data_IF_466448540111
#
_entry.id   IF_466448540111
#
_cell.length_a   1.000
_cell.length_b   1.000
_cell.length_c   1.000
_cell.angle_alpha   90.00
_cell.angle_beta   90.00
_cell.angle_gamma   90.00
#
_symmetry.space_group_name_H-M   'P 1'
#
loop_
_entity.id
_entity.type
_entity.pdbx_description
1 polymer ?
#
# COMPACT_ATOMS: atom_id res chain seq x y z
N UNK A 1 7.54 -34.16 -19.73
CA UNK A 1 8.83 -33.45 -19.33
C UNK A 1 8.72 -32.10 -18.95
N UNK A 2 8.61 -31.96 -17.86
CA UNK A 2 8.67 -30.69 -17.51
C UNK A 2 9.78 -29.99 -17.25
N UNK A 3 10.16 -28.62 -18.06
CA UNK A 3 11.12 -28.23 -17.94
C UNK A 3 11.11 -27.33 -16.63
N UNK A 4 13.27 -27.79 -15.80
CA UNK A 4 12.74 -27.29 -14.93
C UNK A 4 12.72 -25.62 -14.52
N UNK A 5 11.91 -24.62 -14.09
CA UNK A 5 11.60 -23.62 -14.26
C UNK A 5 12.76 -22.85 -13.07
N UNK A 6 14.06 -22.40 -14.24
CA UNK A 6 15.24 -21.94 -14.00
C UNK A 6 14.71 -20.48 -12.93
N UNK A 7 14.99 -20.12 -11.77
CA UNK A 7 14.20 -19.20 -10.92
C UNK A 7 15.69 -18.69 -10.69
N UNK A 8 15.48 -17.23 -11.17
CA UNK A 8 16.96 -16.37 -10.61
C UNK A 8 17.63 -16.44 -9.33
N UNK A 9 18.84 -16.21 -9.20
CA UNK A 9 19.55 -16.53 -7.90
C UNK A 9 19.24 -15.49 -7.20
N UNK A 10 19.22 -16.16 -5.89
CA UNK A 10 18.49 -15.08 -5.13
C UNK A 10 19.81 -14.65 -4.13
N UNK A 11 19.62 -13.46 -3.71
CA UNK A 11 20.48 -12.20 -3.75
C UNK A 11 20.66 -12.31 -2.16
N UNK A 12 21.32 -13.20 -1.47
CA UNK A 12 21.86 -13.72 -0.11
C UNK A 12 22.24 -12.24 0.76
N UNK A 13 23.71 -11.75 0.01
CA UNK A 13 23.97 -10.83 0.13
C UNK A 13 23.38 -9.35 0.48
N UNK A 14 22.39 -9.12 -0.79
CA UNK A 14 21.52 -7.91 -0.28
C UNK A 14 20.58 -8.02 1.19
N UNK A 15 20.25 -9.05 1.49
CA UNK A 15 19.29 -9.01 2.43
C UNK A 15 20.16 -9.31 3.67
N UNK A 16 21.38 -9.67 3.83
CA UNK A 16 22.62 -9.69 5.16
C UNK A 16 22.71 -8.39 4.94
N UNK A 17 23.19 -7.04 4.09
CA UNK A 17 23.72 -6.01 3.92
C UNK A 17 22.62 -4.89 4.37
N UNK A 18 21.33 -5.30 4.25
CA UNK A 18 19.79 -4.52 4.54
C UNK A 18 19.28 -5.03 6.00
N UNK A 19 19.62 -5.87 6.81
CA UNK A 19 19.91 -6.38 8.28
C UNK A 19 20.45 -6.10 8.50
N UNK A 20 22.15 -6.00 8.65
CA UNK A 20 22.68 -5.35 9.23
C UNK A 20 22.79 -3.49 9.49
N UNK A 21 21.82 -2.96 8.45
CA UNK A 21 21.78 -1.55 8.18
C UNK A 21 20.69 -1.45 9.24
N UNK A 22 19.48 -2.10 9.44
CA UNK A 22 18.41 -2.08 9.95
C UNK A 22 18.36 -0.56 10.88
N UNK A 23 19.24 -1.49 12.10
CA UNK A 23 19.33 0.15 13.44
C UNK A 23 19.70 1.33 12.81
N UNK A 24 20.43 1.42 11.82
CA UNK A 24 20.91 2.81 11.10
C UNK A 24 19.72 3.61 10.15
N UNK A 25 18.73 2.04 9.93
CA UNK A 25 18.00 3.03 8.62
C UNK A 25 16.68 3.22 8.98
N UNK A 26 15.96 2.15 9.88
CA UNK A 26 14.50 2.02 10.08
C UNK A 26 14.00 3.08 11.22
N UNK A 27 12.87 3.40 10.67
CA UNK A 27 12.53 4.36 11.87
C UNK A 27 12.33 4.27 12.70
N UNK A 28 11.97 3.25 13.38
CA UNK A 28 11.41 2.51 14.79
C UNK A 28 12.69 2.90 15.78
N UNK A 29 13.96 2.58 14.74
CA UNK A 29 15.23 2.58 15.82
C UNK A 29 15.56 3.97 15.68
N UNK A 30 14.82 5.13 15.21
CA UNK A 30 15.28 6.23 15.39
C UNK A 30 13.73 7.33 15.87
N UNK A 31 12.89 7.12 16.73
CA UNK A 31 11.79 7.78 16.54
C UNK A 31 11.32 8.87 16.93
N UNK A 32 12.57 9.62 17.74
CA UNK A 32 12.65 11.38 17.57
C UNK A 32 13.12 11.79 16.75
N UNK A 33 13.09 11.11 15.50
CA UNK A 33 13.36 11.97 14.02
C UNK A 33 11.86 11.76 13.63
N UNK A 34 11.22 10.58 13.85
CA UNK A 34 9.93 11.23 13.74
C UNK A 34 8.83 11.43 14.16
N UNK A 35 9.17 11.97 15.62
CA UNK A 35 8.51 13.32 16.49
C UNK A 35 9.03 14.61 16.19
N UNK A 36 10.21 15.07 15.33
CA UNK A 36 10.36 16.30 14.84
C UNK A 36 9.18 16.89 14.54
N UNK A 37 8.52 17.59 16.16
CA UNK A 37 7.48 18.78 15.61
C UNK A 37 7.68 19.44 14.42
N UNK A 38 7.71 19.68 13.22
CA UNK A 38 6.93 20.66 12.54
C UNK A 38 5.99 21.72 13.14
N UNK A 39 5.77 22.88 13.19
CA UNK A 39 4.49 23.31 13.80
C UNK A 39 3.73 22.97 12.63
N UNK A 40 2.27 22.98 13.25
CA UNK A 40 1.00 23.26 11.98
C UNK A 40 1.03 24.18 11.38
N UNK A 41 0.42 23.98 10.30
CA UNK A 41 0.04 25.77 9.85
C UNK A 41 -1.34 25.79 9.07
N UNK A 42 -2.22 26.17 9.88
CA UNK A 42 -4.14 26.53 9.35
C UNK A 42 -4.35 26.32 8.05
N UNK A 43 -3.29 27.10 7.27
CA UNK A 43 -3.56 27.79 5.93
C UNK A 43 -3.14 26.53 5.04
N UNK A 44 -2.30 25.14 5.46
CA UNK A 44 -1.98 24.20 4.19
C UNK A 44 -2.83 23.09 4.40
N UNK A 45 -3.35 22.32 3.32
CA UNK A 45 -4.32 21.48 3.36
C UNK A 45 -3.74 20.24 3.95
N UNK A 46 -4.33 19.10 4.35
CA UNK A 46 -4.01 17.87 5.08
C UNK A 46 -3.29 16.83 4.04
N UNK A 47 -4.00 16.76 2.72
CA UNK A 47 -3.80 15.69 1.91
C UNK A 47 -3.26 16.45 0.62
N UNK A 48 -2.49 15.89 -0.25
CA UNK A 48 -2.96 16.88 -2.08
C UNK A 48 -4.08 17.15 -2.83
N UNK A 49 -4.50 18.24 -2.98
CA UNK A 49 -5.69 18.17 -3.51
C UNK A 49 -5.42 17.68 -5.01
N UNK A 50 -4.34 17.32 -5.12
CA UNK A 50 -4.28 16.77 -6.92
C UNK A 50 -4.76 15.21 -6.78
N UNK A 51 -4.65 14.64 -5.18
CA UNK A 51 -5.15 13.18 -5.01
C UNK A 51 -6.12 13.22 -4.97
N UNK A 52 -7.08 14.23 -4.50
CA UNK A 52 -8.55 14.49 -4.66
C UNK A 52 -9.08 14.05 -5.94
N UNK A 53 -10.22 12.63 -6.08
CA UNK A 53 -10.35 12.85 -7.63
C UNK A 53 -11.10 13.49 -8.35
N UNK A 54 -12.20 14.42 -7.63
CA UNK A 54 -13.34 15.08 -8.13
C UNK A 54 -12.47 16.58 -7.90
N UNK A 55 -11.57 16.85 -7.26
CA UNK A 55 -11.28 18.10 -6.76
C UNK A 55 -11.29 19.53 -7.52
N UNK A 56 -11.04 19.35 -9.22
CA UNK A 56 -12.29 20.58 -9.95
C UNK A 56 -12.84 20.04 -10.45
N UNK A 57 -14.13 19.58 -9.86
CA UNK A 57 -15.39 19.47 -10.14
C UNK A 57 -16.10 20.52 -10.19
N UNK A 58 -17.15 21.10 -10.98
CA UNK A 58 -17.47 21.91 -10.82
C UNK A 58 -18.52 22.40 -9.46
N UNK A 59 -19.35 21.15 -8.89
CA UNK A 59 -19.76 21.06 -7.50
C UNK A 59 -19.36 21.14 -6.37
N UNK A 60 -17.97 20.51 -6.32
CA UNK A 60 -17.21 20.19 -5.63
C UNK A 60 -16.82 21.56 -5.60
N UNK A 61 -15.99 22.11 -6.32
CA UNK A 61 -15.51 23.89 -6.65
C UNK A 61 -16.33 25.16 -5.66
N UNK A 62 -17.60 24.82 -5.89
CA UNK A 62 -18.77 25.60 -5.68
C UNK A 62 -19.14 25.58 -3.93
N UNK A 63 -18.28 24.36 -3.24
CA UNK A 63 -18.73 24.10 -2.03
C UNK A 63 -17.97 25.41 -1.01
N UNK A 64 -17.73 25.57 0.03
CA UNK A 64 -17.54 26.63 0.99
C UNK A 64 -15.73 26.11 1.50
N UNK A 65 -14.82 26.72 1.08
CA UNK A 65 -13.61 26.69 1.21
C UNK A 65 -13.37 25.93 2.49
N UNK A 66 -14.08 26.20 3.92
CA UNK A 66 -14.16 25.10 5.00
C UNK A 66 -14.49 23.64 4.71
N UNK A 67 -15.66 23.64 4.18
CA UNK A 67 -16.15 22.39 3.63
C UNK A 67 -15.10 21.69 2.98
N UNK A 68 -14.33 22.33 1.68
CA UNK A 68 -13.51 21.73 1.10
C UNK A 68 -12.12 21.22 1.51
N UNK A 69 -12.10 22.25 3.11
CA UNK A 69 -10.74 21.66 3.56
C UNK A 69 -11.25 20.56 4.59
N UNK A 70 -12.44 20.47 5.00
CA UNK A 70 -12.60 19.44 5.83
C UNK A 70 -12.81 17.91 4.91
N UNK A 71 -12.98 17.97 3.53
CA UNK A 71 -13.29 16.72 3.21
C UNK A 71 -11.28 16.43 2.74
N UNK A 72 -10.74 17.48 2.34
CA UNK A 72 -9.42 17.34 1.94
C UNK A 72 -8.48 16.59 3.60
N UNK A 73 -9.13 17.24 4.31
CA UNK A 73 -8.60 16.36 5.85
C UNK A 73 -9.14 14.92 5.84
N UNK A 74 -10.41 14.82 5.74
CA UNK A 74 -10.41 13.71 6.20
C UNK A 74 -10.04 12.97 5.02
N UNK A 75 -9.49 13.01 3.82
CA UNK A 75 -8.80 12.42 2.69
C UNK A 75 -7.49 11.96 3.37
N UNK A 76 -6.96 12.68 4.21
CA UNK A 76 -5.72 12.28 5.11
C UNK A 76 -5.78 11.10 5.92
N UNK A 77 -6.98 11.12 6.79
CA UNK A 77 -7.35 10.47 7.98
C UNK A 77 -7.77 9.37 7.42
N UNK A 78 -8.57 9.12 5.99
CA UNK A 78 -8.97 7.96 5.27
C UNK A 78 -8.08 7.03 4.62
N UNK A 79 -7.05 8.10 4.14
CA UNK A 79 -5.50 7.35 3.74
C UNK A 79 -4.91 6.38 4.74
N UNK A 80 -4.74 7.66 5.98
CA UNK A 80 -3.99 6.61 7.23
C UNK A 80 -4.64 5.27 7.70
N UNK A 81 -5.97 5.23 7.69
CA UNK A 81 -6.77 4.33 8.46
C UNK A 81 -6.75 3.34 7.29
N UNK A 82 -6.54 3.53 6.09
CA UNK A 82 -6.34 2.41 4.78
C UNK A 82 -5.18 1.98 5.05
N UNK A 83 -4.44 2.35 5.57
CA UNK A 83 -2.82 1.93 5.53
C UNK A 83 -2.55 1.51 6.83
N UNK A 84 -3.57 1.64 7.83
CA UNK A 84 -3.17 0.75 9.13
C UNK A 84 -4.14 -0.54 8.58
N UNK A 85 -5.01 -0.71 7.94
CA UNK A 85 -6.04 -1.70 7.74
C UNK A 85 -5.32 -2.22 6.74
N UNK A 86 -4.46 -1.96 5.97
CA UNK A 86 -3.01 -2.94 5.43
C UNK A 86 -2.05 -3.48 5.92
N UNK A 87 -1.78 -2.60 6.64
CA UNK A 87 -0.85 -2.95 7.80
C UNK A 87 -1.29 -4.25 8.97
N UNK A 88 -2.30 -4.40 9.58
CA UNK A 88 -2.36 -4.97 10.61
C UNK A 88 -3.60 -6.10 9.91
N UNK A 89 -3.69 -6.12 8.95
CA UNK A 89 -4.82 -7.44 8.17
C UNK A 89 -4.65 -8.00 6.85
N UNK A 90 -3.26 -7.42 6.58
CA UNK A 90 -3.04 -7.80 5.08
C UNK A 90 -1.33 -8.06 5.03
N UNK A 91 -0.70 -6.94 5.68
CA UNK A 91 1.24 -7.52 5.55
C UNK A 91 1.28 -7.96 6.73
N UNK A 92 1.08 -7.61 7.81
CA UNK A 92 1.70 -8.37 9.36
C UNK A 92 1.34 -9.86 9.68
N UNK A 93 0.27 -10.13 9.00
CA UNK A 93 -0.20 -11.61 8.87
C UNK A 93 0.13 -12.40 7.90
N UNK A 94 0.86 -11.93 6.75
CA UNK A 94 0.97 -12.81 5.78
C UNK A 94 2.68 -12.82 5.98
N UNK A 95 3.47 -11.77 6.34
CA UNK A 95 4.95 -11.78 6.81
C UNK A 95 4.96 -12.68 7.68
N UNK A 96 4.12 -13.04 8.89
CA UNK A 96 4.06 -13.86 10.14
C UNK A 96 3.52 -15.40 9.11
N UNK A 97 3.28 -15.44 8.88
CA UNK A 97 2.89 -17.09 7.64
C UNK A 97 4.66 -16.97 7.26
N UNK A 98 4.94 -16.44 6.09
CA UNK A 98 5.99 -16.24 5.43
C UNK A 98 7.45 -16.76 6.46
N UNK A 99 7.23 -16.16 7.33
CA UNK A 99 8.82 -16.27 8.42
C UNK A 99 8.69 -18.02 8.89
N UNK A 100 7.22 -18.16 9.41
CA UNK A 100 7.20 -19.54 10.24
C UNK A 100 6.50 -20.74 9.13
N UNK A 101 6.31 -20.80 7.83
CA UNK A 101 6.23 -21.68 7.03
C UNK A 101 6.70 -21.95 5.74
N UNK A 102 7.28 -20.80 5.54
CA UNK A 102 7.82 -20.89 3.84
C UNK A 102 9.19 -20.57 3.95
N UNK A 103 10.11 -20.11 5.06
CA UNK A 103 11.53 -20.03 5.44
C UNK A 103 11.97 -21.11 5.81
N UNK A 104 13.10 -22.22 5.10
CA UNK A 104 13.69 -23.30 5.79
C UNK A 104 14.16 -22.53 7.02
N UNK A 105 14.87 -23.67 7.90
CA UNK A 105 15.78 -23.77 9.15
C UNK A 105 17.22 -23.31 9.06
N UNK A 106 17.65 -23.18 7.52
CA UNK A 106 18.75 -22.58 7.34
C UNK A 106 18.82 -21.22 7.04
N UNK A 107 17.35 -20.82 6.45
CA UNK A 107 17.02 -19.55 5.80
C UNK A 107 17.12 -18.41 7.02
N UNK A 108 18.33 -18.55 7.80
CA UNK A 108 18.37 -17.36 9.08
C UNK A 108 18.41 -16.03 8.58
N UNK A 109 19.25 -15.07 7.23
CA UNK A 109 18.72 -13.52 7.69
C UNK A 109 17.57 -13.32 6.46
N UNK A 110 16.84 -14.36 5.95
CA UNK A 110 15.59 -14.18 5.66
C UNK A 110 14.72 -14.08 6.86
N UNK A 111 14.69 -14.85 7.51
CA UNK A 111 13.66 -14.91 9.16
C UNK A 111 13.94 -13.76 9.68
N UNK A 112 15.25 -13.60 9.93
CA UNK A 112 15.99 -12.19 10.86
C UNK A 112 15.02 -10.56 10.10
N UNK A 113 15.28 -10.92 8.29
CA UNK A 113 14.72 -9.82 8.09
C UNK A 113 13.44 -9.70 7.82
N UNK A 114 12.21 -10.89 7.69
CA UNK A 114 11.16 -10.72 7.89
C UNK A 114 10.71 -10.10 9.33
N UNK A 115 11.18 -10.86 10.72
CA UNK A 115 11.56 -9.98 12.06
C UNK A 115 11.59 -8.60 12.14
N UNK A 116 12.73 -8.26 11.63
CA UNK A 116 12.81 -6.83 11.31
C UNK A 116 11.66 -5.96 10.84
N UNK A 117 11.34 -6.34 9.74
CA UNK A 117 9.94 -5.81 8.98
C UNK A 117 8.93 -5.91 9.78
N UNK A 118 8.23 -6.74 10.03
CA UNK A 118 7.18 -7.07 11.15
C UNK A 118 7.32 -5.90 12.21
N UNK A 119 9.15 -5.56 12.53
CA UNK A 119 8.58 -4.45 13.29
C UNK A 119 8.50 -3.41 13.20
N UNK A 120 9.25 -3.00 12.04
CA UNK A 120 8.66 -1.77 10.98
C UNK A 120 7.23 -1.53 10.97
N UNK A 121 6.39 -2.49 10.23
CA UNK A 121 5.08 -2.39 9.80
C UNK A 121 4.04 -1.82 10.92
N UNK A 122 4.49 -3.29 12.35
CA UNK A 122 4.15 -2.48 13.41
C UNK A 122 3.92 -0.78 13.89
N UNK A 123 5.30 -0.51 13.63
CA UNK A 123 5.87 0.98 13.86
C UNK A 123 4.95 2.15 12.93
N UNK A 124 4.88 1.61 11.82
CA UNK A 124 3.89 2.34 10.74
C UNK A 124 2.53 2.75 11.19
N UNK A 125 1.98 1.07 11.62
CA UNK A 125 0.70 0.86 12.43
C UNK A 125 0.51 2.43 13.23
N UNK A 126 1.37 2.07 14.30
CA UNK A 126 1.64 3.51 15.53
C UNK A 126 1.59 4.81 14.74
N UNK A 127 2.64 4.86 14.10
CA UNK A 127 2.88 6.11 13.09
C UNK A 127 1.34 6.73 12.21
N UNK A 128 0.91 5.91 12.14
CA UNK A 128 -0.28 6.80 11.34
C UNK A 128 -1.41 6.48 11.94
N UNK A 129 -2.27 5.95 13.08
CA UNK A 129 -3.12 5.85 14.29
C UNK A 129 -2.33 7.48 14.99
N UNK A 130 -1.03 7.99 15.04
CA UNK A 130 -1.01 8.97 15.61
C UNK A 130 -1.26 10.38 14.69
N UNK A 131 -0.82 10.19 13.38
CA UNK A 131 -0.90 11.20 12.48
C UNK A 131 -2.43 11.34 12.33
N UNK A 132 -3.18 9.82 12.68
CA UNK A 132 -4.73 10.58 12.71
C UNK A 132 -5.67 11.21 13.91
N UNK A 133 -4.91 11.21 15.44
CA UNK A 133 -5.09 11.45 16.45
C UNK A 133 -4.61 13.19 16.26
N UNK A 134 -3.33 13.34 16.07
CA UNK A 134 -3.33 14.84 15.70
C UNK A 134 -3.63 15.53 14.99
N UNK A 135 -3.91 14.62 13.41
CA UNK A 135 -4.78 15.86 12.89
C UNK A 135 -6.47 15.97 13.34
N UNK A 136 -7.05 15.22 14.04
CA UNK A 136 -8.05 15.95 14.52
C UNK A 136 -7.94 16.37 15.70
N UNK A 137 -7.01 16.46 16.54
CA UNK A 137 -6.84 17.67 17.60
C UNK A 137 -6.37 18.59 17.22
N UNK A 138 -5.57 19.01 16.26
CA UNK A 138 -5.18 20.30 15.26
C UNK A 138 -6.38 21.19 14.39
N UNK A 139 -6.93 20.10 13.55
CA UNK A 139 -8.77 20.53 13.10
C UNK A 139 -9.91 20.58 13.92
N UNK A 140 -9.52 20.33 14.98
CA UNK A 140 -10.82 20.31 15.91
C UNK A 140 -11.78 19.56 15.86
N UNK A 141 -11.70 18.19 14.92
CA UNK A 141 -12.81 17.42 14.44
C UNK A 141 -13.41 16.81 15.86
N UNK A 142 -14.58 17.22 15.58
CA UNK A 142 -15.16 16.34 16.86
C UNK A 142 -16.41 15.17 16.28
N UNK A 143 -16.30 15.16 14.87
CA UNK A 143 -17.30 14.19 14.38
C UNK A 143 -16.53 13.12 13.44
N UNK A 144 -16.63 11.59 13.74
CA UNK A 144 -16.16 10.46 13.28
C UNK A 144 -16.80 10.07 11.87
N UNK A 145 -16.20 9.70 11.28
CA UNK A 145 -16.98 8.98 9.62
C UNK A 145 -16.38 7.59 10.01
N UNK A 146 -17.91 6.76 9.59
CA UNK A 146 -17.45 5.47 8.99
C UNK A 146 -16.87 5.29 7.75
N UNK A 147 -15.55 4.91 7.70
CA UNK A 147 -15.31 5.22 6.27
C UNK A 147 -14.90 3.30 5.97
N UNK A 148 -14.98 3.31 4.59
CA UNK A 148 -15.30 1.81 4.53
C UNK A 148 -13.49 1.28 4.28
N UNK A 149 -13.56 0.28 4.52
CA UNK A 149 -11.85 -0.72 4.06
C UNK A 149 -11.35 -0.27 2.78
N UNK A 150 -10.53 -0.70 2.19
CA UNK A 150 -10.01 -0.22 0.60
C UNK A 150 -10.77 -1.67 0.15
N UNK A 151 -10.92 -1.63 -1.34
CA UNK A 151 -11.40 -2.38 -2.14
C UNK A 151 -10.69 -3.68 -2.45
N UNK A 152 -9.61 -3.29 -2.37
CA UNK A 152 -7.98 -4.04 -2.15
C UNK A 152 -8.25 -5.45 -0.68
N UNK A 153 -8.49 -4.60 -0.17
CA UNK A 153 -8.53 -5.41 1.32
C UNK A 153 -10.20 -6.49 1.73
N UNK A 154 -11.16 -5.97 0.44
CA UNK A 154 -12.42 -6.42 0.39
C UNK A 154 -12.01 -7.66 -0.47
N UNK A 155 -11.55 -7.34 -1.93
CA UNK A 155 -11.24 -8.62 -2.32
C UNK A 155 -10.51 -9.90 -1.89
N UNK A 156 -9.54 -9.27 -1.45
CA UNK A 156 -8.28 -10.17 -0.67
C UNK A 156 -9.97 -10.95 0.49
N UNK A 157 -10.30 -10.37 1.31
CA UNK A 157 -11.26 -11.46 1.87
C UNK A 157 -12.71 -11.70 1.07
N UNK A 158 -12.77 -11.75 0.05
CA UNK A 158 -13.72 -12.67 -0.88
C UNK A 158 -13.18 -13.06 -0.96
N UNK A 159 -11.65 -13.48 -1.56
CA UNK A 159 -10.90 -14.23 -2.43
C UNK A 159 -10.54 -15.43 -1.41
N UNK A 160 -10.51 -14.94 0.27
CA UNK A 160 -10.01 -16.41 1.04
C UNK A 160 -11.06 -16.60 1.46
N UNK A 161 -12.88 -16.51 1.50
CA UNK A 161 -13.88 -16.98 1.97
C UNK A 161 -14.15 -18.44 0.96
N UNK A 162 -13.92 -17.95 -0.54
CA UNK A 162 -13.47 -18.92 -1.68
C UNK A 162 -13.01 -20.02 -1.71
N UNK A 163 -11.76 -19.62 -1.13
CA UNK A 163 -10.61 -20.65 -0.78
C UNK A 163 -10.92 -21.93 0.47
N UNK A 164 -10.77 -23.44 -0.51
CA UNK A 164 -11.37 -24.42 0.79
C UNK A 164 -10.10 -24.19 1.60
N UNK A 165 -8.88 -24.69 1.16
CA UNK A 165 -7.65 -24.97 1.75
C UNK A 165 -7.29 -23.85 2.84
N UNK A 166 -6.30 -24.23 3.79
CA UNK A 166 -5.87 -22.77 4.52
C UNK A 166 -4.61 -22.38 3.59
N UNK A 167 -3.74 -23.50 3.18
CA UNK A 167 -2.68 -23.19 2.62
C UNK A 167 -2.78 -22.34 1.52
N UNK A 168 -4.01 -22.17 0.68
CA UNK A 168 -4.32 -21.24 -0.68
C UNK A 168 -5.14 -19.95 0.42
N UNK A 169 -5.63 -20.25 1.59
CA UNK A 169 -5.66 -18.49 2.16
C UNK A 169 -4.63 -17.81 2.70
N UNK A 170 -3.48 -18.68 3.09
CA UNK A 170 -2.60 -17.83 3.57
C UNK A 170 -1.72 -17.58 1.95
N UNK A 171 -1.86 -17.91 1.31
CA UNK A 171 -0.72 -17.81 0.20
C UNK A 171 -1.29 -17.08 -0.83
N UNK A 172 -3.08 -16.83 -0.73
CA UNK A 172 -3.57 -15.70 -1.39
C UNK A 172 -3.27 -14.03 -0.35
N UNK A 173 -3.26 -14.43 0.95
CA UNK A 173 -2.54 -13.20 1.32
C UNK A 173 -1.08 -12.80 1.29
N UNK A 174 -0.38 -13.74 1.18
CA UNK A 174 0.93 -13.45 0.91
C UNK A 174 0.72 -12.49 -0.31
N UNK A 175 0.54 -13.52 -1.26
CA UNK A 175 0.45 -12.77 -2.43
C UNK A 175 0.03 -11.44 -2.90
N UNK A 176 -1.06 -10.87 -1.95
CA UNK A 176 -1.49 -9.60 -1.92
C UNK A 176 -0.62 -8.59 -1.48
N UNK A 177 0.51 -9.50 0.03
CA UNK A 177 1.73 -8.29 0.82
C UNK A 177 2.04 -8.12 -0.05
N UNK A 178 3.03 -9.32 -0.95
CA UNK A 178 4.20 -9.27 -1.68
C UNK A 178 3.67 -8.48 -2.93
N UNK A 179 2.58 -7.87 -3.62
CA UNK A 179 2.13 -7.14 -4.44
C UNK A 179 2.47 -5.46 -3.80
N UNK A 180 1.54 -5.69 -2.58
CA UNK A 180 1.59 -3.78 -1.74
C UNK A 180 3.05 -3.74 -1.51
N UNK A 181 3.51 -4.66 -1.05
CA UNK A 181 5.36 -4.43 -0.71
C UNK A 181 6.29 -3.77 -1.62
N UNK A 182 6.44 -4.42 -2.79
CA UNK A 182 7.03 -4.56 -3.99
C UNK A 182 5.98 -2.86 -4.67
N UNK A 183 5.03 -2.49 -4.30
CA UNK A 183 4.51 -1.33 -5.42
C UNK A 183 4.65 0.00 -4.70
N UNK A 184 4.16 -0.26 -3.36
CA UNK A 184 3.57 0.77 -2.67
C UNK A 184 4.45 2.37 -2.38
N UNK A 185 5.73 2.53 -2.27
CA UNK A 185 6.84 3.63 -2.83
C UNK A 185 6.41 4.54 -4.01
N UNK A 186 5.93 3.98 -5.06
CA UNK A 186 5.09 5.37 -6.17
C UNK A 186 4.30 6.25 -5.70
N UNK A 187 3.21 5.48 -4.43
CA UNK A 187 2.15 6.10 -4.00
C UNK A 187 2.91 6.99 -2.85
N UNK A 188 3.73 6.66 -1.80
CA UNK A 188 4.14 7.42 -0.60
C UNK A 188 4.93 8.44 -1.30
N UNK A 189 5.70 8.49 -2.17
CA UNK A 189 6.55 9.49 -3.18
C UNK A 189 5.81 10.94 -3.25
N UNK A 190 4.35 10.01 -3.77
CA UNK A 190 3.44 11.36 -4.20
C UNK A 190 3.26 12.04 -3.04
N UNK A 191 3.25 11.56 -1.48
CA UNK A 191 2.99 11.82 -0.63
C UNK A 191 4.16 13.01 -0.21
N UNK A 192 5.36 12.18 -0.12
CA UNK A 192 6.63 12.80 0.63
C UNK A 192 6.86 13.78 -0.12
N UNK A 193 7.26 13.84 -1.17
CA UNK A 193 7.46 14.87 -2.23
C UNK A 193 6.54 16.15 -2.23
N UNK A 194 5.21 16.40 -1.93
CA UNK A 194 4.26 16.99 -2.00
C UNK A 194 4.47 18.32 -1.11
N UNK A 195 5.69 19.49 -1.41
CA UNK A 195 5.77 20.12 -0.61
C UNK A 195 4.13 21.38 -0.04
N UNK A 196 3.24 20.84 -0.65
CA UNK A 196 1.69 21.82 0.13
C UNK A 196 1.16 21.65 0.74
N UNK A 197 1.07 20.14 1.27
CA UNK A 197 0.85 19.93 2.44
C UNK A 197 1.59 20.13 3.81
N UNK A 198 0.74 19.78 4.76
CA UNK A 198 1.12 19.99 6.29
C UNK A 198 2.63 19.37 6.55
N UNK A 199 3.87 19.63 6.57
CA UNK A 199 5.26 19.23 7.04
C UNK A 199 5.24 18.36 7.80
N UNK A 200 4.32 17.93 8.76
CA UNK A 200 4.53 16.63 9.17
C UNK A 200 3.46 15.44 8.62
N UNK A 201 2.57 15.79 7.96
CA UNK A 201 2.13 14.69 7.67
C UNK A 201 2.40 14.05 6.31
N UNK A 202 3.46 14.99 5.56
CA UNK A 202 4.51 14.73 4.44
C UNK A 202 5.94 14.31 5.22
N UNK A 203 6.20 14.11 6.74
CA UNK A 203 7.42 13.21 7.39
C UNK A 203 6.61 12.39 7.39
N UNK A 204 5.25 11.49 8.01
CA UNK A 204 5.11 10.92 8.06
C UNK A 204 4.86 10.03 7.12
N UNK A 205 4.54 10.23 6.13
CA UNK A 205 5.09 9.46 4.48
C UNK A 205 6.90 9.11 4.16
N UNK A 206 7.15 10.24 4.37
CA UNK A 206 8.71 10.00 4.08
C UNK A 206 9.26 9.21 5.54
N UNK A 207 9.13 9.00 6.06
CA UNK A 207 9.76 8.05 6.87
C UNK A 207 9.24 6.63 6.71
N UNK A 208 7.95 6.50 6.28
CA UNK A 208 7.09 4.89 5.98
C UNK A 208 8.02 4.52 4.72
N UNK A 209 8.06 5.34 3.68
CA UNK A 209 8.46 5.56 2.33
C UNK A 209 9.88 4.58 2.49
N UNK A 210 10.83 5.63 2.97
CA UNK A 210 12.29 5.27 3.60
C UNK A 210 12.32 3.70 4.05
N UNK A 211 11.62 3.24 4.23
CA UNK A 211 11.59 2.08 5.01
C UNK A 211 11.06 0.95 4.27
N UNK A 212 10.16 1.14 3.05
CA UNK A 212 9.33 0.29 1.92
C UNK A 212 10.52 0.04 1.28
N UNK A 213 11.74 1.32 0.42
CA UNK A 213 12.53 1.00 -0.38
C UNK A 213 13.15 -0.29 0.39
N UNK A 214 13.63 -1.15 1.40
CA UNK A 214 14.11 -1.71 2.23
C UNK A 214 13.08 -3.14 1.72
N UNK A 215 12.03 -3.06 2.26
CA UNK A 215 11.16 -4.07 2.34
C UNK A 215 10.80 -4.33 1.05
N UNK A 216 10.51 -3.82 0.16
CA UNK A 216 10.51 -4.28 -1.21
C UNK A 216 11.40 -5.14 -2.11
N UNK A 217 12.46 -4.63 -1.66
CA UNK A 217 13.75 -5.95 -2.15
C UNK A 217 13.88 -6.77 -1.30
N UNK A 218 13.87 -6.61 0.03
CA UNK A 218 13.02 -7.47 1.01
C UNK A 218 12.62 -8.78 0.39
N UNK A 219 11.40 -8.28 0.57
CA UNK A 219 10.16 -8.89 -0.47
C UNK A 219 10.67 -10.03 -1.55
N UNK A 220 10.92 -9.08 -2.81
CA UNK A 220 11.29 -9.53 -3.70
C UNK A 220 12.15 -10.90 -3.66
N UNK A 221 13.29 -11.08 -2.81
CA UNK A 221 14.50 -11.82 -2.84
C UNK A 221 13.57 -13.11 -1.77
N UNK A 222 12.50 -12.75 -0.48
CA UNK A 222 12.21 -13.69 -0.12
C UNK A 222 10.91 -14.49 -0.65
N UNK A 223 10.48 -13.91 -2.21
CA UNK A 223 9.66 -14.46 -2.40
C UNK A 223 9.76 -15.44 -3.32
N UNK A 224 11.60 -15.10 -4.25
CA UNK A 224 12.03 -16.14 -5.06
C UNK A 224 12.31 -17.54 -4.19
N UNK A 225 12.93 -16.90 -2.63
CA UNK A 225 12.80 -18.45 -1.53
C UNK A 225 11.93 -19.06 -1.67
N UNK A 226 10.58 -18.54 -1.63
CA UNK A 226 9.31 -18.92 -1.05
C UNK A 226 9.23 -20.16 -2.11
N UNK A 227 9.13 -19.52 -3.65
CA UNK A 227 9.20 -20.04 -4.78
C UNK A 227 9.88 -21.61 -5.11
N UNK A 228 10.81 -20.93 -4.78
CA UNK A 228 11.63 -22.27 -4.81
C UNK A 228 11.45 -23.21 -4.00
N UNK A 229 10.57 -23.41 -2.94
CA UNK A 229 10.26 -24.71 -1.98
C UNK A 229 8.70 -24.38 -2.18
N UNK A 230 8.22 -24.07 -2.79
CA UNK A 230 6.72 -24.35 -3.21
C UNK A 230 6.51 -25.70 -3.85
N UNK A 231 5.69 -26.20 -3.51
CA UNK A 231 4.94 -27.47 -4.18
C UNK A 231 4.15 -27.32 -6.20
N UNK A 232 4.43 -28.03 -7.13
CA UNK A 232 3.67 -27.19 -8.45
C UNK A 232 2.63 -26.90 -8.12
N UNK A 233 1.61 -27.20 -7.61
CA UNK A 233 0.54 -27.07 -7.53
C UNK A 233 0.58 -25.86 -6.80
N UNK A 234 1.48 -25.03 -5.26
CA UNK A 234 1.19 -24.14 -5.24
C UNK A 234 1.73 -22.48 -5.93
N UNK A 235 2.98 -23.13 -6.50
CA UNK A 235 3.50 -22.45 -7.56
C UNK A 235 2.36 -21.71 -8.61
N UNK A 236 1.58 -22.64 -9.36
CA UNK A 236 0.28 -22.28 -10.16
C UNK A 236 -0.62 -21.19 -9.26
N UNK A 237 -1.19 -21.26 -8.21
CA UNK A 237 -1.57 -20.86 -7.18
C UNK A 237 -1.33 -19.64 -7.43
N UNK A 238 -0.34 -19.33 -7.01
CA UNK A 238 0.74 -18.27 -6.34
C UNK A 238 0.96 -17.29 -7.74
N UNK A 239 0.81 -17.83 -8.85
CA UNK A 239 0.87 -17.14 -10.30
C UNK A 239 -0.34 -16.17 -10.56
N UNK A 240 -1.27 -17.26 -10.65
CA UNK A 240 -2.48 -16.82 -11.02
C UNK A 240 -3.16 -15.87 -9.64
N UNK A 241 -2.92 -16.45 -8.63
CA UNK A 241 -3.27 -15.09 -7.51
C UNK A 241 -2.54 -13.73 -7.77
N UNK A 242 -1.44 -13.84 -8.13
CA UNK A 242 -0.40 -12.61 -8.67
C UNK A 242 -1.33 -11.61 -9.51
N UNK A 243 -2.18 -12.05 -10.57
CA UNK A 243 -2.50 -11.65 -11.51
C UNK A 243 -4.14 -11.19 -10.75
N UNK A 244 -4.64 -11.48 -9.69
CA UNK A 244 -5.72 -11.13 -8.91
C UNK A 244 -5.44 -10.10 -8.10
N UNK A 245 -4.46 -10.52 -7.80
CA UNK A 245 -3.62 -9.13 -6.61
C UNK A 245 -3.39 -7.61 -6.99
N UNK A 246 -2.65 -8.25 -8.31
CA UNK A 246 -2.64 -6.65 -8.74
C UNK A 246 -3.54 -6.25 -9.86
N UNK A 247 -4.33 -6.79 -10.35
CA UNK A 247 -6.23 -6.61 -10.62
C UNK A 247 -6.73 -5.73 -9.45
N UNK A 248 -6.72 -6.26 -8.30
CA UNK A 248 -7.01 -5.46 -6.86
C UNK A 248 -6.48 -4.12 -6.54
N UNK A 249 -5.17 -4.26 -6.66
CA UNK A 249 -4.35 -2.87 -6.38
C UNK A 249 -4.35 -1.86 -7.56
N UNK A 250 -4.84 -1.66 -8.70
CA UNK A 250 -4.81 -1.01 -9.74
C UNK A 250 -6.93 -0.44 -10.25
N UNK A 251 -7.37 -1.35 -9.09
CA UNK A 251 -8.37 -0.61 -9.04
C UNK A 251 -9.28 0.34 -8.68
N UNK A 252 -9.76 1.31 -9.73
CA UNK A 252 -10.52 2.50 -8.84
C UNK A 252 -11.62 2.20 -7.78
N UNK A 253 -11.02 3.15 -6.77
CA UNK A 253 -11.59 2.98 -5.38
C UNK A 253 -12.26 4.16 -4.88
N UNK A 254 -13.65 4.41 -5.31
CA UNK A 254 -14.07 5.70 -4.84
C UNK A 254 -14.93 5.49 -3.21
N UNK A 255 -15.12 4.82 -2.77
CA UNK A 255 -15.42 4.31 -1.90
C UNK A 255 -15.47 4.88 -0.76
N UNK A 256 -14.43 5.41 -0.45
CA UNK A 256 -14.19 6.16 1.10
C UNK A 256 -14.59 7.92 0.51
N UNK A 257 -14.17 8.22 -0.37
CA UNK A 257 -14.32 9.59 -1.02
C UNK A 257 -15.87 9.66 -1.19
N UNK A 258 -16.60 8.75 -1.47
CA UNK A 258 -17.87 8.70 -1.51
C UNK A 258 -18.66 8.63 -0.26
N UNK A 259 -18.16 8.00 1.29
CA UNK A 259 -18.41 8.11 2.23
C UNK A 259 -18.00 9.49 3.01
N UNK A 260 -17.16 9.78 2.25
CA UNK A 260 -16.43 11.63 3.16
C UNK A 260 -17.63 12.76 2.61
N UNK A 261 -17.95 12.13 1.62
CA UNK A 261 -18.58 13.68 1.01
C UNK A 261 -20.28 13.22 1.61
N UNK A 262 -20.69 12.32 1.19
CA UNK A 262 -21.90 11.82 2.46
C UNK A 262 -22.40 12.50 3.56
N UNK A 263 -21.60 11.91 4.55
CA UNK A 263 -21.61 12.29 5.80
C UNK A 263 -21.36 13.45 6.65
N UNK A 264 -20.21 14.20 5.66
CA UNK A 264 -20.26 15.57 5.57
C UNK A 264 -21.47 16.30 4.99
N UNK A 265 -22.27 15.88 4.79
CA UNK A 265 -23.94 16.36 4.40
C UNK A 265 -23.65 17.24 2.77
N UNK A 266 -22.43 17.24 1.97
CA UNK A 266 -22.21 17.39 0.22
C UNK A 266 -23.56 16.73 -0.15
N UNK A 267 -24.54 17.94 -0.61
CA UNK A 267 -25.67 17.50 -1.41
C UNK A 267 -25.49 16.74 -2.58
N UNK A 268 -24.66 17.18 -3.54
CA UNK A 268 -24.39 16.32 -4.55
C UNK A 268 -23.58 15.15 -4.54
N UNK A 269 -23.19 14.79 -3.65
CA UNK A 269 -21.79 13.46 -3.34
C UNK A 269 -22.06 12.71 -4.30
N UNK A 270 -22.90 11.88 -4.63
CA UNK A 270 -23.09 10.66 -5.46
C UNK A 270 -23.07 11.74 -6.75
N UNK A 271 -23.47 12.51 -7.34
CA UNK A 271 -23.45 13.02 -8.68
C UNK A 271 -21.39 13.46 -8.70
N UNK A 272 -21.39 14.09 -7.91
CA UNK A 272 -19.72 13.80 -8.05
C UNK A 272 -18.79 13.09 -8.48
N UNK A 273 -19.07 11.73 -7.30
CA UNK A 273 -18.24 10.48 -7.63
C UNK A 273 -19.21 9.81 -8.82
N UNK A 274 -20.30 9.54 -9.44
CA UNK A 274 -20.48 9.52 -10.59
C UNK A 274 -19.74 9.95 -11.61
N UNK A 275 -20.03 11.33 -11.91
CA UNK A 275 -19.16 12.03 -13.12
C UNK A 275 -17.66 11.69 -12.87
N UNK A 276 -16.77 11.72 -11.61
CA UNK A 276 -15.93 11.23 -11.89
C UNK A 276 -15.55 9.60 -12.14
N UNK A 277 -15.94 8.94 -11.74
CA UNK A 277 -16.25 7.69 -11.86
C UNK A 277 -15.75 7.45 -13.90
N UNK A 278 -17.16 8.11 -14.49
CA UNK A 278 -17.15 8.29 -15.87
C UNK A 278 -15.96 8.93 -16.60
N UNK A 279 -15.92 10.18 -15.41
CA UNK A 279 -14.17 11.05 -16.56
C UNK A 279 -12.77 9.65 -16.21
N UNK A 280 -12.92 9.33 -15.27
CA UNK A 280 -11.46 8.65 -15.44
C UNK A 280 -11.52 6.94 -15.42
N UNK A 281 -13.22 6.48 -16.18
CA UNK A 281 -13.01 5.07 -16.33
C UNK A 281 -11.80 4.38 -17.05
N UNK A 282 -11.29 5.14 -17.66
CA UNK A 282 -10.11 4.43 -19.09
C UNK A 282 -8.68 5.43 -17.94
N UNK A 283 -8.24 5.61 -16.90
CA UNK A 283 -7.56 5.92 -16.12
C UNK A 283 -7.03 4.76 -15.44
N UNK A 284 -5.83 4.46 -15.27
CA UNK A 284 -5.27 3.57 -14.55
C UNK A 284 -4.90 4.49 -13.48
N UNK A 285 -4.74 4.04 -12.00
CA UNK A 285 -3.71 4.48 -11.21
C UNK A 285 -2.47 3.82 -11.14
N UNK A 286 -1.82 5.39 -11.60
CA UNK A 286 -0.30 4.76 -11.75
C UNK A 286 0.41 4.33 -10.46
N UNK A 287 0.73 3.00 -10.50
CA UNK A 287 2.20 2.95 -9.56
C UNK A 287 2.97 2.24 -10.45
N UNK A 288 4.65 2.18 -9.31
CA UNK A 288 5.65 1.88 -10.55
C UNK A 288 5.70 0.11 -10.30
N UNK A 289 4.72 -0.72 -10.98
CA UNK A 289 4.68 -2.07 -10.81
C UNK A 289 6.35 -2.49 -11.84
N UNK A 290 7.05 -2.15 -12.04
CA UNK A 290 8.45 -2.45 -12.53
C UNK A 290 8.84 -3.65 -11.59
N UNK A 291 8.90 -3.17 -10.09
CA UNK A 291 9.55 -4.67 -8.98
C UNK A 291 9.06 -5.68 -9.64
N UNK A 292 7.47 -5.72 -9.86
CA UNK A 292 6.59 -6.84 -9.33
C UNK A 292 6.83 -7.61 -10.88
N UNK A 293 7.23 -6.86 -12.17
CA UNK A 293 7.19 -7.10 -13.23
C UNK A 293 8.78 -8.12 -13.67
N UNK A 294 9.67 -7.67 -12.90
CA UNK A 294 11.08 -8.03 -12.53
C UNK A 294 10.89 -9.38 -12.12
N UNK A 295 10.12 -9.24 -10.69
CA UNK A 295 9.85 -10.80 -9.80
C UNK A 295 9.33 -11.58 -10.66
N UNK A 296 8.05 -11.33 -11.68
CA UNK A 296 7.20 -12.38 -12.66
C UNK A 296 8.47 -12.65 -13.30
N UNK A 297 9.96 -12.22 -13.79
CA UNK A 297 10.61 -12.37 -14.93
C UNK A 297 11.58 -13.58 -14.09
N UNK A 298 12.42 -13.30 -12.72
CA UNK A 298 13.29 -13.58 -12.54
C UNK A 298 12.87 -15.42 -11.28
N UNK A 299 11.20 -15.09 -11.42
CA UNK A 299 10.16 -16.59 -11.12
C UNK A 299 10.06 -17.42 -12.54
N UNK A 300 10.49 -16.84 -13.39
CA UNK A 300 9.75 -17.77 -14.85
C UNK A 300 8.35 -17.73 -14.79
N UNK A 301 8.03 -17.34 -14.12
CA UNK A 301 6.42 -16.74 -14.47
C UNK A 301 5.44 -15.70 -15.26
N UNK A 302 6.38 -14.97 -16.19
CA UNK A 302 6.07 -13.60 -16.67
C UNK A 302 4.77 -13.83 -17.42
N UNK A 303 5.00 -15.03 -18.34
CA UNK A 303 3.46 -15.22 -19.19
C UNK A 303 2.37 -15.98 -18.44
N UNK A 304 2.82 -16.19 -17.48
CA UNK A 304 1.40 -16.78 -16.74
C UNK A 304 0.61 -15.86 -15.92
N UNK A 305 1.33 -14.47 -16.14
CA UNK A 305 0.54 -13.49 -15.21
C UNK A 305 -0.33 -12.53 -16.29
N UNK A 306 -1.76 -13.05 -15.83
CA UNK A 306 -2.90 -11.66 -17.05
C UNK A 306 -2.74 -10.39 -16.63
N UNK A 307 -1.43 -9.26 -16.56
CA UNK A 307 -1.59 -8.23 -16.25
C UNK A 307 -0.95 -7.09 -17.23
N UNK A 308 -1.01 -6.35 -17.79
CA UNK A 308 -0.08 -5.32 -18.70
C UNK A 308 0.47 -4.58 -17.35
N UNK A 309 1.93 -5.07 -17.88
CA UNK A 309 2.92 -4.08 -16.49
C UNK A 309 3.02 -3.09 -17.14
N UNK A 310 2.81 -2.59 -19.27
CA UNK A 310 3.30 -1.50 -18.97
C UNK A 310 3.07 -0.37 -18.85
N UNK A 311 4.10 1.11 -18.48
CA UNK A 311 3.70 1.86 -18.11
C UNK A 311 2.66 2.40 -18.75
N UNK A 312 1.21 2.95 -18.34
CA UNK A 312 0.44 3.78 -19.31
C UNK A 312 1.40 5.30 -19.21
N UNK A 313 2.11 5.68 -20.35
CA UNK A 313 3.33 6.63 -21.21
C UNK A 313 2.25 7.44 -21.24
N UNK A 314 1.12 8.13 -21.23
CA UNK A 314 0.03 8.95 -21.05
C UNK A 314 -0.82 9.07 -20.02
N UNK A 315 -0.90 8.37 -18.95
CA UNK A 315 -1.37 9.07 -17.70
C UNK A 315 -0.51 10.25 -17.30
N UNK A 316 -1.55 11.25 -17.84
CA UNK A 316 -1.62 12.08 -16.44
C UNK A 316 -2.39 12.02 -15.32
N UNK A 317 -1.18 11.69 -14.09
CA UNK A 317 -1.80 11.62 -12.81
C UNK A 317 -2.58 11.92 -12.97
N UNK A 318 -4.45 11.52 -13.43
CA UNK A 318 -5.54 11.56 -12.58
C UNK A 318 -5.63 11.20 -11.40
N UNK A 319 -5.09 11.80 -10.71
CA UNK A 319 -5.18 11.29 -9.23
C UNK A 319 -6.47 11.19 -8.70
#
# INVERSE_FOLDING_TARGET
MQTAIEIAKVDHQLVVRLNQAWTKRATVCAPDKAGASEAFDPTRPDYPESMVPFFHHPKFQALSDELKSTVVTWGWIGYNLRTVTAEEHVVNPALSVIANQYLGKNDWHFREAMQQTLIDEHYHTLMHLRAIERTREERALDQDLDLPPSVTYLRLLALREELPEQWQRDLAAITFAVVAEISVNAYLDLLADDQSIQPQNRRVAELHNRDEYAHSKILAEVAKVMYANMQPVQRTFFAQTLSVALSAFVAQDYSMWEAILTQLGVEDAALIIADTRESNKNATIMRDYSGLHRLAQDLGIGDEIDFDFRPTLNATVAV
#
